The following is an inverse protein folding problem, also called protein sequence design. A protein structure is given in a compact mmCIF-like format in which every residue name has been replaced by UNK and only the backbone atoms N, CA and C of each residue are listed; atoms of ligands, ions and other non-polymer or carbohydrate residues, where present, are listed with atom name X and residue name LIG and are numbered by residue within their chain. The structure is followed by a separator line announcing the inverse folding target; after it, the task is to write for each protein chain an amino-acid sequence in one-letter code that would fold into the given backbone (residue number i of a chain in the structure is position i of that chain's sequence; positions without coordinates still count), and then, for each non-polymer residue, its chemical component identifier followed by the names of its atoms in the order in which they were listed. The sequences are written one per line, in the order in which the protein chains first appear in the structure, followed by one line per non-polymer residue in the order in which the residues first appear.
data_IF_377209150313
#
_entry.id   IF_377209150313
#
_cell.length_a   1.000
_cell.length_b   1.000
_cell.length_c   1.000
_cell.angle_alpha   90.00
_cell.angle_beta   90.00
_cell.angle_gamma   90.00
#
_symmetry.space_group_name_H-M   'P 1'
#
loop_
_entity.id
_entity.type
_entity.pdbx_description
1 polymer ?
#
# COMPACT_ATOMS: atom_id res chain seq x y z
N UNK A 1 26.84 -42.69 -44.47
CA UNK A 1 27.67 -42.81 -42.94
C UNK A 1 25.29 -42.97 -42.33
N UNK A 2 25.24 -43.17 -40.95
CA UNK A 2 24.27 -44.01 -40.75
C UNK A 2 23.10 -42.65 -40.29
N UNK A 3 22.03 -43.21 -40.87
CA UNK A 3 20.71 -42.48 -40.42
C UNK A 3 19.89 -43.39 -38.99
N UNK A 4 20.58 -43.26 -37.67
CA UNK A 4 20.44 -44.12 -36.87
C UNK A 4 20.22 -43.21 -35.80
N UNK A 5 20.73 -42.16 -35.40
CA UNK A 5 20.99 -41.17 -33.88
C UNK A 5 19.47 -40.71 -33.89
N UNK A 6 18.68 -40.23 -34.58
CA UNK A 6 17.45 -39.32 -34.29
C UNK A 6 16.81 -40.55 -33.62
N UNK A 7 16.40 -41.70 -33.84
CA UNK A 7 15.26 -42.89 -33.04
C UNK A 7 15.76 -42.93 -31.64
N UNK A 8 16.53 -42.67 -31.32
CA UNK A 8 17.20 -42.56 -29.90
C UNK A 8 16.62 -41.72 -28.87
N UNK A 9 17.04 -40.08 -29.01
CA UNK A 9 16.46 -39.01 -28.20
C UNK A 9 14.71 -38.95 -28.33
N UNK A 10 14.00 -39.78 -28.92
CA UNK A 10 12.36 -39.37 -28.60
C UNK A 10 12.01 -40.88 -27.85
N UNK A 11 12.75 -41.75 -27.78
CA UNK A 11 12.43 -42.65 -26.72
C UNK A 11 12.71 -42.57 -25.33
N UNK A 12 13.89 -41.89 -24.76
CA UNK A 12 14.02 -41.35 -23.55
C UNK A 12 13.34 -40.52 -23.11
N UNK A 13 12.21 -39.51 -23.83
CA UNK A 13 11.15 -38.28 -23.71
C UNK A 13 10.11 -39.26 -23.50
N UNK A 14 9.71 -40.20 -23.86
CA UNK A 14 8.72 -40.75 -23.36
C UNK A 14 8.39 -41.56 -21.97
N UNK A 15 9.44 -41.62 -22.19
CA UNK A 15 9.97 -42.90 -20.68
C UNK A 15 10.04 -41.87 -19.60
N UNK A 16 10.34 -40.37 -19.40
CA UNK A 16 10.73 -39.84 -18.40
C UNK A 16 9.12 -38.93 -18.05
N UNK A 17 8.59 -38.76 -18.90
CA UNK A 17 7.36 -38.35 -18.59
C UNK A 17 6.16 -39.14 -18.08
N UNK A 18 6.72 -40.67 -17.97
CA UNK A 18 5.24 -41.82 -17.63
C UNK A 18 5.94 -42.08 -16.15
N UNK A 19 7.22 -41.43 -15.90
CA UNK A 19 7.67 -41.43 -14.30
C UNK A 19 7.14 -40.63 -13.60
N UNK A 20 7.15 -39.53 -14.13
CA UNK A 20 6.70 -38.47 -12.98
C UNK A 20 5.04 -38.40 -12.32
N UNK A 21 4.27 -39.28 -13.44
CA UNK A 21 2.88 -39.08 -13.27
C UNK A 21 2.45 -40.43 -12.31
N UNK A 22 3.39 -41.54 -12.18
CA UNK A 22 3.30 -42.69 -10.80
C UNK A 22 4.05 -42.02 -9.50
N UNK A 23 4.47 -40.91 -9.50
CA UNK A 23 4.84 -40.57 -8.10
C UNK A 23 3.76 -39.42 -7.70
N UNK A 24 3.05 -38.65 -7.88
CA UNK A 24 1.81 -38.27 -7.72
C UNK A 24 0.28 -39.03 -6.87
N UNK A 25 0.99 -40.45 -7.44
CA UNK A 25 -0.49 -41.09 -6.70
C UNK A 25 -0.27 -42.04 -5.85
N UNK A 26 0.32 -41.61 -4.68
CA UNK A 26 0.57 -42.26 -3.47
C UNK A 26 0.54 -41.68 -2.18
N UNK A 27 0.61 -40.53 -2.02
CA UNK A 27 0.44 -39.53 -1.13
C UNK A 27 -0.60 -39.02 -0.46
N UNK A 28 -1.27 -39.97 0.99
CA UNK A 28 -2.47 -39.86 1.39
C UNK A 28 -3.04 -38.81 1.49
N UNK A 29 -4.64 -38.55 1.80
CA UNK A 29 -4.99 -37.01 1.89
C UNK A 29 -4.73 -36.50 3.25
N UNK A 30 -5.45 -35.26 3.70
CA UNK A 30 -5.09 -34.73 4.75
C UNK A 30 -6.28 -35.59 5.78
N UNK A 31 -5.88 -35.94 6.99
CA UNK A 31 -7.02 -36.47 8.14
C UNK A 31 -8.02 -35.42 7.65
N UNK A 32 -9.38 -36.61 7.85
CA UNK A 32 -10.42 -36.24 7.95
C UNK A 32 -10.77 -35.26 9.30
N UNK A 33 -11.35 -34.28 9.75
CA UNK A 33 -11.15 -33.43 11.09
C UNK A 33 -12.47 -34.41 11.48
N UNK A 34 -12.55 -34.31 12.92
CA UNK A 34 -13.78 -34.92 13.61
C UNK A 34 -15.05 -34.75 13.43
N UNK A 35 -15.89 -34.77 13.65
CA UNK A 35 -17.59 -34.48 13.41
C UNK A 35 -17.92 -32.92 14.55
N UNK A 36 -18.15 -32.00 14.14
CA UNK A 36 -17.95 -31.13 15.01
C UNK A 36 -19.64 -31.11 16.20
N UNK A 37 -19.18 -31.56 17.47
CA UNK A 37 -19.63 -32.58 18.29
C UNK A 37 -20.60 -30.75 18.81
N UNK A 38 -21.52 -30.75 18.12
CA UNK A 38 -22.92 -29.63 18.85
C UNK A 38 -23.00 -29.65 20.49
N UNK A 39 -22.01 -28.49 20.93
CA UNK A 39 -22.39 -28.14 22.62
C UNK A 39 -24.09 -27.41 22.85
N UNK A 40 -24.68 -28.79 23.72
CA UNK A 40 -26.06 -27.91 24.12
C UNK A 40 -25.80 -26.69 24.54
N UNK A 41 -27.36 -26.04 23.93
CA UNK A 41 -27.46 -24.75 24.70
C UNK A 41 -27.88 -24.79 26.25
N UNK A 42 -27.08 -24.72 26.87
CA UNK A 42 -27.44 -24.45 28.32
C UNK A 42 -28.39 -23.59 28.87
N UNK A 43 -29.37 -23.31 28.93
CA UNK A 43 -30.61 -22.68 29.72
C UNK A 43 -29.69 -21.81 31.26
N UNK A 44 -29.81 -20.78 30.56
CA UNK A 44 -29.80 -19.71 32.35
C UNK A 44 -30.82 -19.07 31.79
N UNK A 45 -31.54 -19.13 33.00
CA UNK A 45 -32.75 -18.13 33.64
C UNK A 45 -32.69 -16.65 33.70
N UNK A 46 -33.12 -16.13 32.87
CA UNK A 46 -33.94 -14.69 32.93
C UNK A 46 -33.23 -14.03 34.91
N UNK A 47 -32.77 -12.53 34.75
CA UNK A 47 -32.87 -12.22 35.89
C UNK A 47 -33.70 -10.95 35.85
N UNK A 48 -35.30 -11.42 36.28
CA UNK A 48 -36.40 -10.47 35.78
C UNK A 48 -35.80 -9.21 36.98
N UNK A 49 -35.66 -8.06 36.16
CA UNK A 49 -35.87 -6.85 36.82
C UNK A 49 -36.57 -5.82 36.62
N UNK A 50 -37.88 -5.89 37.14
CA UNK A 50 -39.00 -5.30 37.34
C UNK A 50 -38.51 -3.60 37.64
N UNK A 51 -37.97 -2.98 36.83
CA UNK A 51 -38.58 -1.17 36.82
C UNK A 51 -38.89 -0.33 36.76
N UNK A 52 -40.18 0.40 37.91
CA UNK A 52 -41.03 0.98 36.95
C UNK A 52 -40.64 2.38 36.53
N UNK A 53 -42.00 2.30 35.67
CA UNK A 53 -42.33 3.38 34.48
C UNK A 53 -41.99 5.02 34.90
N UNK A 54 -40.98 6.17 34.60
CA UNK A 54 -41.00 7.54 35.05
C UNK A 54 -42.49 7.76 34.41
N UNK A 55 -43.18 8.68 35.40
CA UNK A 55 -43.61 9.57 35.07
C UNK A 55 -43.57 10.48 34.02
N UNK A 56 -44.11 11.45 33.30
CA UNK A 56 -44.09 12.90 32.74
C UNK A 56 -43.50 13.90 33.34
N UNK A 57 -42.45 14.50 33.41
CA UNK A 57 -42.56 15.85 33.80
C UNK A 57 -43.07 16.71 32.28
N UNK A 58 -43.71 17.97 32.71
CA UNK A 58 -43.45 18.87 31.41
C UNK A 58 -42.49 19.69 31.28
N UNK A 59 -41.71 19.31 30.41
CA UNK A 59 -40.29 20.61 30.07
C UNK A 59 -41.14 21.70 29.33
N UNK A 60 -40.65 22.91 29.43
CA UNK A 60 -40.93 24.00 28.70
C UNK A 60 -39.71 24.44 27.89
N UNK A 61 -40.40 24.40 26.55
CA UNK A 61 -39.14 24.75 25.70
C UNK A 61 -38.64 26.51 25.58
N UNK A 62 -37.19 26.53 25.99
CA UNK A 62 -36.62 27.64 25.61
C UNK A 62 -36.81 28.18 24.25
N UNK A 63 -37.47 28.98 23.57
CA UNK A 63 -37.29 29.56 21.83
C UNK A 63 -35.53 29.97 21.88
N UNK A 64 -34.84 29.38 21.36
CA UNK A 64 -33.52 29.95 20.98
C UNK A 64 -33.37 30.36 19.11
N UNK A 65 -34.03 31.82 19.21
CA UNK A 65 -33.59 31.96 17.73
C UNK A 65 -32.09 31.64 17.24
N UNK A 66 -31.97 31.09 15.75
CA UNK A 66 -30.57 30.80 15.64
C UNK A 66 -29.67 32.37 15.15
N UNK A 67 -28.65 32.60 15.95
CA UNK A 67 -27.73 33.70 15.39
C UNK A 67 -27.18 33.08 14.57
N UNK A 68 -27.12 33.30 13.45
CA UNK A 68 -26.34 33.17 11.84
C UNK A 68 -24.49 33.98 12.43
N UNK A 69 -23.54 32.86 12.71
CA UNK A 69 -22.33 33.04 12.96
C UNK A 69 -21.67 33.50 11.34
N UNK A 70 -21.41 34.24 10.93
CA UNK A 70 -20.79 33.82 9.57
C UNK A 70 -19.84 33.22 9.59
N UNK A 71 -19.55 32.05 8.39
CA UNK A 71 -18.43 31.33 8.39
C UNK A 71 -17.69 31.62 7.18
N UNK A 72 -16.61 32.29 7.26
CA UNK A 72 -15.51 33.05 6.42
C UNK A 72 -15.18 31.82 5.56
N UNK A 73 -15.19 31.70 4.52
CA UNK A 73 -14.97 30.94 3.92
C UNK A 73 -13.51 30.62 3.43
N UNK A 74 -12.92 29.55 3.22
CA UNK A 74 -11.77 29.43 3.08
C UNK A 74 -10.96 30.85 1.92
N UNK A 75 -10.24 31.19 2.54
CA UNK A 75 -9.48 32.37 1.23
C UNK A 75 -8.42 31.32 0.88
N UNK A 76 -8.95 30.51 -0.31
CA UNK A 76 -7.75 30.38 -1.69
C UNK A 76 -6.74 30.82 -1.69
N UNK A 77 -5.71 30.68 -1.48
CA UNK A 77 -4.41 30.87 -1.67
C UNK A 77 -4.05 31.41 -2.77
N UNK A 78 -3.59 32.38 -4.14
CA UNK A 78 -3.10 32.53 -5.04
C UNK A 78 -2.13 31.63 -5.68
N UNK A 79 -2.50 30.61 -6.76
CA UNK A 79 -1.28 29.73 -7.12
C UNK A 79 0.12 30.51 -7.28
N UNK A 80 0.09 31.54 -7.53
CA UNK A 80 1.84 31.92 -7.69
C UNK A 80 2.46 32.01 -6.39
N UNK A 81 1.37 32.30 -5.00
CA UNK A 81 2.69 32.26 -4.01
C UNK A 81 3.18 30.91 -3.45
N UNK A 82 1.93 29.84 -3.83
CA UNK A 82 2.12 28.37 -3.89
C UNK A 82 3.58 27.63 -4.12
N UNK A 83 3.87 28.43 -5.74
CA UNK A 83 5.29 27.92 -6.44
C UNK A 83 6.57 28.44 -5.77
N UNK A 84 6.31 30.10 -5.36
CA UNK A 84 7.33 30.60 -4.98
C UNK A 84 7.87 29.71 -3.42
N UNK A 85 6.51 29.56 -2.70
CA UNK A 85 6.95 29.45 -1.42
C UNK A 85 7.71 28.06 -1.61
N UNK A 86 7.03 27.32 -2.50
CA UNK A 86 7.53 25.44 -2.84
C UNK A 86 9.58 25.94 -2.80
N UNK A 87 9.07 26.87 -4.09
CA UNK A 87 10.97 27.24 -4.51
C UNK A 87 11.65 27.52 -3.66
N UNK A 88 11.47 28.55 -2.51
CA UNK A 88 12.00 29.14 -1.21
C UNK A 88 12.26 27.80 -0.44
N UNK A 89 11.20 26.60 -0.36
CA UNK A 89 11.45 25.63 0.76
C UNK A 89 12.48 24.75 0.01
N UNK A 90 12.39 24.53 -1.31
CA UNK A 90 13.58 23.44 -1.67
C UNK A 90 14.80 24.20 -1.77
N UNK A 91 14.89 25.37 -2.04
CA UNK A 91 16.41 26.59 -2.27
C UNK A 91 17.20 26.33 -0.24
N UNK A 92 16.25 25.96 0.53
CA UNK A 92 16.85 26.17 1.94
C UNK A 92 16.90 24.51 2.51
N UNK A 93 15.78 24.10 2.01
CA UNK A 93 16.15 22.15 2.46
C UNK A 93 17.11 21.62 1.90
N UNK A 94 17.69 20.82 2.76
CA UNK A 94 18.78 19.34 2.03
C UNK A 94 18.02 18.28 1.76
N UNK A 95 18.52 17.86 0.47
CA UNK A 95 17.47 16.63 -0.09
C UNK A 95 18.00 16.47 -1.17
N UNK A 96 17.74 15.12 -1.54
CA UNK A 96 18.24 14.57 -2.57
C UNK A 96 18.39 14.56 -3.68
N UNK A 97 18.86 15.52 -4.14
CA UNK A 97 18.78 16.17 -5.62
C UNK A 97 19.46 15.51 -6.78
N UNK A 98 20.20 14.38 -6.15
CA UNK A 98 20.78 13.37 -7.91
C UNK A 98 19.47 11.99 -7.59
N UNK A 99 18.48 12.29 -6.81
CA UNK A 99 17.79 10.96 -6.65
C UNK A 99 16.43 11.44 -7.30
N UNK A 100 16.37 12.68 -7.96
CA UNK A 100 14.72 13.14 -8.71
C UNK A 100 14.39 14.31 -7.89
N UNK A 101 13.33 14.74 -8.66
CA UNK A 101 12.91 15.63 -7.67
C UNK A 101 11.99 15.25 -6.56
N UNK A 102 11.69 16.56 -5.37
CA UNK A 102 11.02 15.92 -4.39
C UNK A 102 9.62 15.96 -4.29
N UNK A 103 9.18 14.86 -4.59
CA UNK A 103 7.48 15.04 -3.57
C UNK A 103 7.52 15.90 -2.57
N UNK A 104 6.51 17.11 -3.30
CA UNK A 104 6.09 17.89 -2.06
C UNK A 104 4.85 17.50 -1.96
N UNK A 105 4.53 17.34 -0.48
CA UNK A 105 2.87 16.68 0.14
C UNK A 105 2.39 17.93 0.82
N UNK A 106 1.02 18.09 0.38
CA UNK A 106 0.32 19.37 1.18
C UNK A 106 -0.26 18.79 2.27
N UNK A 107 -0.47 19.59 3.04
CA UNK A 107 -1.79 19.05 4.12
C UNK A 107 -3.31 19.07 3.17
N UNK A 108 -3.71 18.03 3.61
CA UNK A 108 -5.09 17.40 3.03
C UNK A 108 -6.35 18.88 3.96
N UNK A 109 -7.29 19.34 2.85
CA UNK A 109 -8.29 20.00 3.81
C UNK A 109 -9.03 19.31 4.72
N UNK A 110 -9.44 17.71 4.03
CA UNK A 110 -9.83 17.13 5.08
C UNK A 110 -9.79 15.65 4.64
N UNK A 111 -9.89 14.45 5.42
CA UNK A 111 -9.49 13.71 5.12
C UNK A 111 -10.26 12.85 3.77
N UNK A 112 -9.92 11.83 3.16
CA UNK A 112 -10.37 11.59 1.86
C UNK A 112 -11.81 10.42 2.36
N UNK A 113 -12.90 10.55 1.59
CA UNK A 113 -14.05 9.64 1.60
C UNK A 113 -13.48 8.37 0.80
N UNK A 114 -12.44 7.53 1.66
CA UNK A 114 -11.85 6.02 1.34
C UNK A 114 -12.87 5.17 0.30
N UNK A 115 -12.92 5.43 -0.47
CA UNK A 115 -14.41 4.81 -1.51
C UNK A 115 -13.56 3.62 -2.82
N UNK A 116 -12.24 4.05 -2.84
CA UNK A 116 -11.82 3.56 -4.05
C UNK A 116 -11.68 4.55 -5.49
N UNK A 117 -12.57 5.83 -5.26
CA UNK A 117 -12.66 6.63 -5.99
C UNK A 117 -11.54 7.84 -6.02
N UNK A 118 -11.05 8.26 -6.97
CA UNK A 118 -10.02 9.26 -6.89
C UNK A 118 -10.55 10.46 -7.80
N UNK A 119 -12.11 10.99 -7.75
CA UNK A 119 -12.88 11.44 -7.75
C UNK A 119 -12.88 12.95 -7.41
N UNK A 120 -12.58 13.21 -5.95
CA UNK A 120 -12.55 13.92 -5.11
C UNK A 120 -10.91 14.05 -4.78
N UNK A 121 -9.81 13.31 -5.39
CA UNK A 121 -8.44 13.86 -5.11
C UNK A 121 -7.84 14.66 -5.88
N UNK A 122 -7.23 16.38 -5.21
CA UNK A 122 -6.99 17.34 -5.92
C UNK A 122 -5.39 17.09 -5.85
N UNK A 123 -4.60 18.09 -6.88
CA UNK A 123 -3.30 18.37 -6.91
C UNK A 123 -2.46 17.62 -8.16
N UNK A 124 -1.23 17.69 -7.67
CA UNK A 124 -0.56 16.99 -9.08
C UNK A 124 -0.40 15.28 -9.00
N UNK A 125 -0.82 14.63 -10.03
CA UNK A 125 -0.80 13.12 -9.93
C UNK A 125 1.20 12.53 -10.70
N UNK A 126 1.72 11.79 -9.08
CA UNK A 126 2.94 11.74 -9.52
C UNK A 126 3.05 9.80 -9.94
N UNK A 127 3.97 9.67 -11.11
CA UNK A 127 4.43 9.09 -11.96
C UNK A 127 5.16 8.36 -11.31
N UNK A 128 4.90 6.67 -11.42
CA UNK A 128 5.79 5.12 -10.59
C UNK A 128 6.37 5.25 -12.01
N UNK A 129 7.29 5.50 -12.73
CA UNK A 129 7.71 5.44 -14.08
C UNK A 129 9.10 4.56 -14.18
N UNK A 130 9.50 4.28 -13.15
CA UNK A 130 11.19 3.35 -13.06
C UNK A 130 11.10 2.25 -13.12
N UNK A 131 11.62 1.00 -13.64
CA UNK A 131 11.45 -0.49 -13.71
C UNK A 131 12.83 -0.75 -12.82
N UNK A 132 12.34 -1.28 -11.39
CA UNK A 132 13.80 -1.16 -10.54
C UNK A 132 13.96 -2.87 -10.38
N UNK A 133 13.43 -3.64 -11.00
CA UNK A 133 13.82 -5.13 -10.52
C UNK A 133 12.86 -5.74 -11.78
N UNK A 134 13.95 -6.39 -12.62
CA UNK A 134 13.93 -7.62 -13.51
C UNK A 134 12.90 -7.29 -14.50
N UNK A 135 13.73 -6.18 -15.62
CA UNK A 135 12.87 -5.02 -16.72
C UNK A 135 12.70 -5.73 -17.68
N UNK A 136 12.80 -6.81 -17.88
CA UNK A 136 12.67 -7.89 -19.09
C UNK A 136 11.57 -8.55 -18.63
N UNK A 137 10.96 -8.35 -17.83
CA UNK A 137 9.54 -8.99 -17.43
C UNK A 137 8.09 -8.21 -17.31
N UNK A 138 8.58 -6.89 -17.65
CA UNK A 138 7.72 -5.85 -17.51
C UNK A 138 7.20 -5.12 -19.37
N UNK A 139 6.26 -5.77 -19.73
CA UNK A 139 5.78 -5.89 -21.57
C UNK A 139 5.23 -4.34 -21.69
N UNK A 140 5.18 -3.93 -20.76
CA UNK A 140 5.44 -2.32 -21.07
C UNK A 140 4.04 -1.31 -19.98
N UNK A 141 3.30 -0.12 -20.08
CA UNK A 141 2.62 0.59 -19.95
C UNK A 141 1.06 -0.28 -19.63
N UNK A 142 1.12 -0.75 -20.20
CA UNK A 142 -0.35 -1.67 -20.34
C UNK A 142 -0.15 -2.65 -19.81
N UNK A 143 1.11 -3.47 -19.01
CA UNK A 143 1.02 -4.71 -18.85
C UNK A 143 1.48 -4.51 -16.64
N UNK A 144 2.19 -3.68 -16.49
CA UNK A 144 2.41 -2.97 -15.61
C UNK A 144 2.56 -1.04 -15.34
N UNK A 145 1.82 -0.43 -14.86
CA UNK A 145 2.06 1.04 -14.66
C UNK A 145 1.35 1.58 -13.96
N UNK A 146 1.92 2.42 -12.95
CA UNK A 146 0.93 3.24 -11.32
C UNK A 146 1.12 4.90 -11.67
N UNK A 147 0.27 5.65 -11.24
CA UNK A 147 0.56 7.13 -10.88
C UNK A 147 0.00 7.17 -9.46
N UNK A 148 0.18 8.16 -8.36
CA UNK A 148 -0.42 8.23 -7.53
C UNK A 148 -0.78 9.47 -7.30
N UNK A 149 -1.65 10.02 -6.10
CA UNK A 149 -1.94 11.66 -5.47
C UNK A 149 -1.90 10.89 -4.21
N UNK A 150 -1.14 12.11 -3.51
CA UNK A 150 -0.88 12.28 -1.92
C UNK A 150 -1.19 13.47 -1.25
N UNK A 151 -1.70 12.91 -0.04
CA UNK A 151 -1.79 14.38 0.68
C UNK A 151 -1.58 13.96 2.05
N UNK A 152 -1.37 14.30 3.20
CA UNK A 152 -1.35 14.41 4.77
C UNK A 152 -2.30 14.74 6.19
N UNK A 153 -1.76 14.44 7.32
CA UNK A 153 -2.39 15.13 8.19
C UNK A 153 -1.30 14.90 9.03
N UNK A 154 -1.47 15.14 10.17
CA UNK A 154 -0.91 14.96 11.80
C UNK A 154 -1.41 13.36 12.08
N UNK A 155 -1.85 12.82 11.46
CA UNK A 155 -2.18 11.46 12.13
C UNK A 155 -1.73 10.39 10.95
N UNK A 156 -2.12 10.73 9.61
CA UNK A 156 -2.10 9.74 8.24
C UNK A 156 -1.48 10.39 7.10
N UNK A 157 -0.87 9.64 6.34
CA UNK A 157 -0.12 9.90 5.12
C UNK A 157 -1.52 9.41 4.12
N UNK A 158 -1.96 10.15 3.06
CA UNK A 158 -2.73 9.22 2.48
C UNK A 158 -2.63 9.25 1.08
N UNK A 159 -2.71 7.78 0.63
CA UNK A 159 -2.69 8.04 -0.66
C UNK A 159 -3.65 7.64 -2.13
N UNK A 160 -3.86 8.28 -3.12
CA UNK A 160 -5.08 7.66 -3.80
C UNK A 160 -4.00 7.14 -5.51
N UNK A 161 -3.93 5.87 -5.61
CA UNK A 161 -3.14 5.18 -6.67
C UNK A 161 -4.44 4.99 -7.63
N UNK A 162 -3.56 4.75 -8.94
CA UNK A 162 -4.12 4.19 -10.38
C UNK A 162 -2.91 3.65 -10.42
N UNK A 163 -3.11 2.15 -11.01
CA UNK A 163 -2.42 1.13 -10.81
C UNK A 163 -3.31 0.46 -12.04
N UNK A 164 -2.74 -0.09 -13.45
CA UNK A 164 -2.81 -0.39 -14.61
C UNK A 164 -2.02 -1.60 -14.24
N UNK A 165 -2.47 -2.65 -14.90
CA UNK A 165 -1.94 -4.00 -14.21
C UNK A 165 -2.92 -5.25 -15.36
N UNK A 166 -2.22 -5.88 -16.17
CA UNK A 166 -3.10 -6.78 -17.14
C UNK A 166 -3.85 -7.80 -16.49
N UNK A 167 -2.71 -8.40 -15.40
CA UNK A 167 -3.02 -9.73 -14.17
C UNK A 167 -2.94 -9.55 -13.09
N UNK A 168 -3.61 -9.43 -12.45
CA UNK A 168 -3.65 -9.44 -10.58
C UNK A 168 -3.39 -10.42 -10.27
N UNK A 169 -2.06 -11.25 -9.85
CA UNK A 169 -1.87 -12.23 -8.88
C UNK A 169 -1.26 -11.92 -7.64
N UNK A 170 -1.96 -12.19 -6.61
CA UNK A 170 -1.46 -12.06 -5.62
C UNK A 170 -1.62 -12.99 -4.15
N UNK A 171 -0.32 -13.94 -4.10
CA UNK A 171 -0.48 -14.83 -3.24
C UNK A 171 0.10 -14.96 -2.11
N UNK A 172 1.15 -14.02 -2.11
CA UNK A 172 2.21 -13.72 -0.86
C UNK A 172 0.98 -12.91 0.12
N UNK A 173 1.95 -13.48 1.76
CA UNK A 173 0.82 -13.15 2.71
C UNK A 173 1.96 -12.76 3.93
N UNK A 174 1.50 -12.29 5.27
CA UNK A 174 2.26 -11.59 6.42
C UNK A 174 3.83 -11.34 5.87
N UNK A 175 4.48 -11.62 6.24
CA UNK A 175 5.82 -11.58 6.07
C UNK A 175 6.36 -11.80 4.31
N UNK A 176 5.76 -12.19 3.70
CA UNK A 176 6.58 -12.67 2.26
C UNK A 176 5.30 -12.33 1.30
N UNK A 177 4.66 -10.67 1.42
CA UNK A 177 3.88 -10.22 1.21
C UNK A 177 3.98 -9.61 -0.15
N UNK A 178 5.38 -9.39 -0.27
CA UNK A 178 6.03 -9.15 -1.49
C UNK A 178 6.23 -9.99 -2.87
N UNK A 179 5.79 -11.00 -2.62
CA UNK A 179 5.82 -12.09 -3.33
C UNK A 179 4.61 -12.19 -4.12
N UNK A 180 3.84 -11.22 -5.21
CA UNK A 180 2.94 -10.97 -5.45
C UNK A 180 3.09 -9.57 -5.84
N UNK A 181 1.78 -8.92 -6.61
CA UNK A 181 1.12 -8.02 -6.76
C UNK A 181 0.60 -6.72 -5.34
N UNK A 182 1.81 -5.94 -5.15
CA UNK A 182 1.94 -5.02 -3.78
C UNK A 182 2.62 -3.79 -4.09
N UNK A 183 2.00 -3.01 -3.48
CA UNK A 183 2.57 -1.98 -2.79
C UNK A 183 3.33 -1.51 -1.54
N UNK A 184 4.80 -0.84 -1.80
CA UNK A 184 5.62 -1.10 -0.93
C UNK A 184 6.01 0.50 -0.70
N UNK A 185 6.34 0.86 0.57
CA UNK A 185 6.58 2.20 0.77
C UNK A 185 8.08 2.13 1.76
N UNK A 186 9.09 2.94 1.02
CA UNK A 186 10.02 2.80 2.00
C UNK A 186 9.97 4.54 2.37
N UNK A 187 11.09 4.19 3.83
CA UNK A 187 10.77 6.26 4.09
C UNK A 187 12.14 6.42 5.10
N UNK A 188 12.85 6.83 4.89
CA UNK A 188 13.90 7.43 5.67
C UNK A 188 13.62 8.94 6.75
N UNK A 189 13.50 8.54 7.87
CA UNK A 189 13.06 9.46 8.85
C UNK A 189 14.03 9.93 9.90
N UNK A 190 15.20 10.21 9.64
CA UNK A 190 16.50 11.17 9.80
C UNK A 190 17.33 11.17 8.59
N UNK A 191 17.33 11.67 7.36
CA UNK A 191 17.83 12.01 6.26
C UNK A 191 18.81 12.72 6.63
N UNK A 192 19.37 13.79 7.04
CA UNK A 192 19.85 14.62 7.47
C UNK A 192 20.80 14.55 8.35
N UNK A 193 20.25 13.15 9.20
CA UNK A 193 21.41 12.77 10.40
C UNK A 193 22.48 11.71 10.28
N UNK A 194 21.75 11.16 8.93
CA UNK A 194 22.93 9.45 8.44
C UNK A 194 22.74 9.40 6.85
N UNK A 195 22.85 11.01 6.27
CA UNK A 195 22.67 10.98 4.94
C UNK A 195 23.61 10.51 4.12
N UNK A 196 25.10 9.80 4.73
CA UNK A 196 25.86 9.08 3.74
C UNK A 196 25.74 7.51 4.01
N UNK A 197 24.91 7.07 5.18
CA UNK A 197 24.44 5.77 5.75
C UNK A 197 23.82 4.99 4.51
N UNK A 198 24.50 4.13 3.72
CA UNK A 198 24.34 3.22 2.36
C UNK A 198 23.56 1.61 2.90
N UNK A 199 22.63 2.29 4.38
CA UNK A 199 22.22 0.57 4.62
C UNK A 199 21.17 1.01 5.84
N UNK A 200 19.97 0.14 5.90
CA UNK A 200 18.90 0.51 6.82
C UNK A 200 19.44 0.68 8.35
N UNK A 201 19.03 2.04 8.98
CA UNK A 201 18.54 2.14 10.55
C UNK A 201 17.77 1.79 11.03
N UNK A 202 17.78 2.34 12.16
CA UNK A 202 16.14 2.18 13.50
C UNK A 202 15.30 3.38 12.88
N UNK A 203 15.88 4.43 12.19
CA UNK A 203 14.78 5.12 11.78
C UNK A 203 13.84 5.33 10.63
N UNK A 204 14.81 4.00 9.59
CA UNK A 204 13.86 3.77 8.22
C UNK A 204 12.93 2.82 8.79
N UNK A 205 12.01 3.73 7.96
CA UNK A 205 10.52 2.50 7.65
C UNK A 205 10.19 1.49 6.32
N UNK A 206 9.57 1.02 6.53
CA UNK A 206 9.03 0.10 5.41
C UNK A 206 7.84 -0.77 5.89
N UNK A 207 7.01 -0.91 4.98
CA UNK A 207 5.63 -1.45 5.11
C UNK A 207 4.70 -1.16 3.73
N UNK A 208 3.98 -2.05 3.53
CA UNK A 208 3.60 -2.77 2.24
C UNK A 208 1.87 -3.22 2.52
N UNK A 209 1.78 -3.06 1.57
CA UNK A 209 -0.15 -3.80 1.30
C UNK A 209 -0.65 -4.32 -0.01
N UNK A 210 -1.39 -5.24 -0.10
CA UNK A 210 -1.54 -6.19 -1.44
C UNK A 210 -3.17 -6.52 -1.53
N UNK A 211 -3.65 -5.96 -2.18
CA UNK A 211 -4.95 -6.44 -2.25
C UNK A 211 -4.88 -8.11 -3.10
N UNK A 212 -5.93 -8.71 -1.89
CA UNK A 212 -5.90 -10.39 -2.16
C UNK A 212 -7.34 -10.75 -3.44
N UNK A 213 -8.36 -9.73 -2.73
CA UNK A 213 -9.29 -9.86 -3.91
C UNK A 213 -9.94 -8.36 -4.40
N UNK A 214 -9.64 -8.35 -5.43
CA UNK A 214 -10.14 -6.50 -6.04
C UNK A 214 -11.94 -6.69 -6.27
N UNK A 215 -12.55 -7.59 -6.12
CA UNK A 215 -13.78 -8.01 -6.21
C UNK A 215 -14.59 -7.55 -4.53
N UNK A 216 -13.31 -8.32 -3.67
CA UNK A 216 -14.68 -7.84 -2.57
C UNK A 216 -13.73 -6.79 -1.52
N UNK A 217 -12.45 -6.16 -2.15
CA UNK A 217 -11.50 -5.47 -1.01
C UNK A 217 -10.80 -6.03 0.19
N UNK A 218 -10.71 -7.08 -0.24
CA UNK A 218 -9.93 -7.99 1.16
C UNK A 218 -8.24 -7.65 0.54
N UNK A 219 -7.66 -7.09 1.59
CA UNK A 219 -6.43 -6.74 1.38
C UNK A 219 -5.55 -7.11 2.89
N UNK A 220 -4.50 -7.10 2.42
CA UNK A 220 -3.56 -7.70 3.71
C UNK A 220 -2.37 -6.57 3.63
N UNK A 221 -1.63 -6.17 4.85
CA UNK A 221 -0.39 -4.85 5.03
C UNK A 221 0.27 -5.49 5.84
N UNK A 222 1.72 -5.14 5.87
CA UNK A 222 2.85 -5.83 6.79
C UNK A 222 3.76 -4.69 7.02
N UNK A 223 4.18 -4.24 8.08
CA UNK A 223 5.42 -3.79 8.11
C UNK A 223 6.62 -4.45 8.42
N UNK A 224 7.83 -4.17 7.60
CA UNK A 224 8.90 -4.97 7.40
C UNK A 224 10.20 -4.61 8.11
N UNK A 225 10.02 -2.90 8.17
CA UNK A 225 11.48 -2.49 8.88
C UNK A 225 10.85 -0.97 10.12
N UNK A 226 11.58 -1.23 10.98
CA UNK A 226 12.75 -1.45 11.48
C UNK A 226 12.37 -3.22 12.05
N UNK A 227 13.03 -4.25 12.28
CA UNK A 227 12.79 -5.51 12.63
C UNK A 227 12.34 -5.25 14.00
N UNK A 228 12.39 -4.22 14.73
CA UNK A 228 11.95 -3.73 16.09
C UNK A 228 10.35 -3.98 15.89
N UNK A 229 9.79 -3.59 14.74
CA UNK A 229 8.49 -3.23 14.39
C UNK A 229 7.87 -4.39 13.85
N UNK A 230 8.47 -5.35 13.14
CA UNK A 230 8.07 -6.32 12.38
C UNK A 230 6.73 -7.00 12.73
N UNK A 231 5.77 -6.73 11.82
CA UNK A 231 4.38 -6.85 12.39
C UNK A 231 3.09 -7.10 11.39
N UNK A 232 2.36 -7.54 11.38
CA UNK A 232 0.68 -7.48 10.20
C UNK A 232 -0.04 -6.29 10.80
N UNK A 233 -0.19 -5.66 9.33
CA UNK A 233 -0.92 -4.09 9.80
C UNK A 233 -2.16 -4.83 9.71
N UNK A 234 -3.65 -3.75 10.24
CA UNK A 234 -4.82 -3.66 10.09
C UNK A 234 -4.67 -2.15 9.13
N UNK A 235 -5.23 -2.06 7.80
CA UNK A 235 -4.92 -0.87 7.26
C UNK A 235 -5.97 -0.10 6.83
N UNK A 236 -6.56 0.59 6.78
CA UNK A 236 -7.79 1.49 6.47
C UNK A 236 -7.61 1.75 4.83
N UNK A 237 -8.65 1.10 3.91
CA UNK A 237 -8.40 0.97 2.88
C UNK A 237 -9.07 0.92 1.55
N UNK A 238 -9.64 1.05 0.75
CA UNK A 238 -10.84 1.02 -0.45
C UNK A 238 -10.40 0.68 -1.54
N UNK A 239 -10.39 -0.53 -2.46
CA UNK A 239 -10.32 -0.72 -3.90
C UNK A 239 -11.18 -0.45 -5.12
N UNK A 240 -11.32 -0.23 -6.45
CA UNK A 240 -11.93 -0.12 -6.98
C UNK A 240 -11.72 -0.87 -8.00
N UNK A 241 -12.24 -1.85 -9.20
CA UNK A 241 -11.95 -2.09 -10.18
C UNK A 241 -12.10 -1.19 -11.20
N UNK A 242 -11.05 -1.20 -12.47
CA UNK A 242 -10.71 0.02 -13.61
C UNK A 242 -10.74 -1.21 -14.77
N UNK A 243 -11.10 -0.68 -15.98
CA UNK A 243 -11.46 -1.89 -17.06
C UNK A 243 -9.81 -1.95 -17.42
N UNK A 244 -8.33 -1.32 -16.97
CA UNK A 244 -7.16 -1.43 -17.04
C UNK A 244 -6.62 -1.91 -15.69
N UNK A 245 -7.17 -2.33 -15.25
CA UNK A 245 -6.37 -2.51 -13.79
C UNK A 245 -7.35 -2.14 -12.22
N UNK A 246 -6.82 -1.02 -11.67
CA UNK A 246 -7.71 -0.70 -10.39
C UNK A 246 -7.26 0.40 -9.79
N UNK A 247 -8.19 1.11 -8.74
CA UNK A 247 -7.38 1.85 -8.16
C UNK A 247 -7.77 1.97 -6.52
N UNK A 248 -6.64 2.15 -5.98
CA UNK A 248 -6.74 2.39 -4.49
C UNK A 248 -6.76 3.63 -3.48
N UNK A 249 -7.79 3.37 -2.81
CA UNK A 249 -7.47 4.79 -1.49
C UNK A 249 -6.50 4.35 -0.12
N UNK A 250 -5.78 4.87 0.58
CA UNK A 250 -5.58 4.15 1.81
C UNK A 250 -5.31 5.67 2.68
N UNK A 251 -5.28 5.36 4.22
CA UNK A 251 -5.10 6.68 5.19
C UNK A 251 -3.68 5.45 6.02
N UNK A 252 -2.35 5.56 5.82
CA UNK A 252 -1.43 4.75 6.47
C UNK A 252 -1.06 5.60 7.41
N UNK A 253 -1.56 5.41 8.68
CA UNK A 253 -0.83 5.72 9.82
C UNK A 253 0.68 6.47 10.32
N UNK A 254 1.03 7.17 10.41
CA UNK A 254 2.33 7.93 10.52
C UNK A 254 3.41 6.51 11.50
N UNK A 255 2.92 6.00 12.33
CA UNK A 255 3.15 5.08 13.01
C UNK A 255 4.00 3.61 12.39
N UNK A 256 2.96 3.73 10.98
CA UNK A 256 3.50 2.40 10.43
C UNK A 256 4.23 2.39 9.19
N UNK A 257 4.68 4.09 9.18
CA UNK A 257 6.18 4.48 8.18
C UNK A 257 7.31 4.57 8.84
N UNK A 258 7.22 4.42 11.08
CA UNK A 258 8.28 4.86 11.73
C UNK A 258 8.53 5.90 11.75
N UNK A 259 7.35 6.89 11.73
CA UNK A 259 7.62 8.80 11.39
C UNK A 259 7.08 9.33 12.32
N UNK A 260 7.30 10.16 13.03
CA UNK A 260 6.23 11.48 13.24
C UNK A 260 6.45 12.65 12.28
N UNK A 261 5.47 13.03 12.03
CA UNK A 261 5.42 14.00 10.28
C UNK A 261 5.49 14.92 11.23
N UNK A 262 6.59 16.14 9.93
CA UNK A 262 6.71 17.70 10.58
C UNK A 262 6.47 18.23 9.16
N UNK A 263 6.10 19.78 9.33
CA UNK A 263 5.87 20.32 7.95
C UNK A 263 7.53 20.74 7.65
N UNK A 264 7.41 21.02 6.32
CA UNK A 264 8.63 21.63 5.88
C UNK A 264 9.85 21.08 6.37
N UNK A 265 9.98 19.50 6.89
CA UNK A 265 10.71 18.28 6.32
C UNK A 265 10.90 17.66 5.65
N UNK A 266 12.19 17.54 5.27
CA UNK A 266 12.58 16.62 4.19
C UNK A 266 12.76 14.95 4.88
N UNK A 267 12.42 13.97 3.84
CA UNK A 267 12.54 12.72 4.13
C UNK A 267 13.11 12.05 2.89
N UNK A 268 13.65 11.07 3.43
CA UNK A 268 13.98 9.88 2.13
C UNK A 268 12.61 9.30 1.73
N UNK A 269 12.24 8.71 0.62
CA UNK A 269 11.58 8.34 0.17
C UNK A 269 11.16 7.35 -0.72
N UNK A 270 10.75 6.30 -0.98
CA UNK A 270 10.24 5.51 -2.25
C UNK A 270 8.87 5.06 -1.81
N UNK A 271 7.83 4.92 -3.21
CA UNK A 271 7.20 4.14 -3.41
C UNK A 271 7.07 3.31 -4.82
N UNK A 272 6.96 1.61 -4.33
CA UNK A 272 7.36 1.00 -5.74
C UNK A 272 6.25 0.08 -5.39
N UNK A 273 6.12 -0.48 -6.81
CA UNK A 273 4.67 -1.59 -7.15
C UNK A 273 5.76 -2.38 -7.16
N UNK A 274 5.45 -3.80 -6.85
CA UNK A 274 5.48 -5.43 -7.04
C UNK A 274 4.50 -5.53 -8.21
N UNK A 275 4.66 -6.83 -9.47
CA UNK A 275 4.17 -7.26 -10.14
C UNK A 275 4.63 -8.92 -10.96
N UNK A 276 3.30 -9.51 -10.73
CA UNK A 276 3.44 -11.07 -10.92
C UNK A 276 2.38 -11.36 -11.86
N UNK A 277 2.71 -11.87 -13.48
CA UNK A 277 1.04 -12.47 -14.45
C UNK A 277 1.28 -13.68 -14.04
N UNK A 278 2.50 -14.69 -13.37
CA UNK A 278 2.14 -15.82 -13.38
C UNK A 278 1.27 -16.40 -12.80
N UNK A 279 0.16 -17.08 -13.02
CA UNK A 279 -1.00 -17.80 -12.50
C UNK A 279 -0.83 -18.91 -10.93
N UNK A 280 -0.55 -18.57 -10.11
CA UNK A 280 -0.41 -19.90 -9.04
C UNK A 280 1.23 -19.48 -8.63
N UNK A 281 1.75 -18.35 -8.82
CA UNK A 281 3.25 -18.46 -8.47
C UNK A 281 3.19 -17.82 -6.78
N UNK A 282 4.10 -17.65 -6.27
CA UNK A 282 4.38 -16.74 -4.70
C UNK A 282 5.58 -16.54 -5.48
N UNK A 283 6.28 -15.05 -5.70
CA UNK A 283 7.17 -14.75 -6.67
C UNK A 283 7.02 -12.65 -7.13
N UNK A 284 7.74 -12.21 -7.33
CA UNK A 284 7.76 -10.96 -7.63
C UNK A 284 8.69 -11.25 -9.10
N UNK A 285 7.74 -11.21 -9.89
CA UNK A 285 8.38 -10.92 -11.13
C UNK A 285 9.08 -9.38 -11.76
N UNK A 286 8.50 -8.48 -11.67
CA UNK A 286 8.77 -7.08 -12.10
C UNK A 286 8.47 -6.10 -10.66
N UNK A 287 9.07 -4.77 -10.83
CA UNK A 287 8.65 -3.99 -10.13
C UNK A 287 9.15 -2.68 -10.74
N UNK A 288 7.95 -1.50 -10.49
CA UNK A 288 8.48 -0.18 -10.91
C UNK A 288 8.33 0.92 -9.35
N UNK A 289 9.07 1.93 -9.39
CA UNK A 289 8.93 2.78 -8.28
C UNK A 289 9.16 4.06 -8.84
N UNK A 290 9.19 5.14 -7.73
CA UNK A 290 9.60 6.21 -7.94
C UNK A 290 10.89 6.66 -7.83
N UNK A 291 11.68 6.34 -7.05
CA UNK A 291 12.94 5.89 -6.92
C UNK A 291 13.62 5.70 -8.46
N UNK A 292 14.80 6.07 -9.25
CA UNK A 292 15.15 5.93 -10.65
C UNK A 292 16.33 5.07 -10.18
N UNK A 293 16.87 5.17 -9.25
CA UNK A 293 18.30 3.76 -8.80
C UNK A 293 17.82 2.52 -7.47
N UNK A 294 16.59 2.83 -7.00
CA UNK A 294 16.68 2.00 -6.38
C UNK A 294 17.29 1.11 -5.89
N UNK A 295 18.40 0.65 -4.97
CA UNK A 295 18.85 -0.45 -4.65
C UNK A 295 18.34 -1.09 -2.72
N UNK A 296 18.36 -2.13 -3.12
CA UNK A 296 17.12 -3.23 -1.70
C UNK A 296 18.17 -2.66 -0.47
N UNK A 297 17.23 -2.14 0.53
CA UNK A 297 17.85 -1.50 1.66
C UNK A 297 18.95 -0.51 1.81
N UNK A 298 19.40 -0.05 0.52
CA UNK A 298 20.19 1.07 0.57
C UNK A 298 19.04 2.78 0.63
N UNK A 299 19.24 3.39 1.89
CA UNK A 299 18.33 4.67 1.80
C UNK A 299 19.14 5.72 1.16
N UNK A 300 20.39 5.81 0.98
CA UNK A 300 20.76 6.53 0.13
C UNK A 300 20.61 6.51 -1.25
N UNK A 301 19.67 6.03 -2.22
CA UNK A 301 19.27 5.60 -3.15
C UNK A 301 17.59 6.19 -3.36
N UNK A 302 17.08 6.12 -2.46
CA UNK A 302 15.53 6.57 -2.12
C UNK A 302 15.87 8.53 -2.46
N UNK A 303 14.26 9.05 -3.14
CA UNK A 303 13.90 10.09 -3.05
C UNK A 303 13.72 10.45 -2.41
N UNK A 304 13.27 12.46 -2.66
CA UNK A 304 12.72 12.93 -1.56
C UNK A 304 11.12 13.48 -0.81
N UNK A 305 10.52 12.87 -0.10
CA UNK A 305 9.25 13.40 0.17
C UNK A 305 9.44 14.54 1.36
N UNK A 306 8.31 15.54 0.77
CA UNK A 306 8.21 17.14 1.87
C UNK A 306 7.31 17.21 2.13
N UNK A 307 6.86 17.33 3.42
CA UNK A 307 5.73 17.77 3.78
C UNK A 307 5.24 19.30 4.07
N UNK A 308 4.27 19.49 3.27
CA UNK A 308 4.01 21.08 3.74
C UNK A 308 2.47 20.94 4.34
N UNK A 309 2.20 22.25 4.92
CA UNK A 309 1.07 22.53 5.31
C UNK A 309 0.09 23.71 5.15
N UNK A 310 0.83 24.20 4.26
CA UNK A 310 -0.02 25.29 2.68
C UNK A 310 -0.14 24.93 1.72
#
# INVERSE_FOLDING_TARGET
MWPWLLGAVAVLLIIGTAALIAVLATRGGPPALPPATQVADENRPDPTLTTPLPSPVPTQAPGAVPTEVPTEAPTEMPTGDLEQRQAELLARLNWRRDNGEPIVVRRAPAPPALDGSLDEWAGPEVAVPHVVFQPENRLGDADHAAAFRVMWDENRLYLGITVQDDLHVQLGSGSTLYNGDDVELQLDGDLEGDWDAAGLSEDDGQMGFAIKDLATGQHEAYIWRPPSREQPLSLELAVRQTPAGYTVETAIPWPALNLSPQSQTAYGFCLSLADTDTPGLVNQESMISTCPRREWGDPTTWGTLILVDW
#
